data_IF_981518066416
#
_entry.id   IF_981518066416
#
_cell.length_a   1.000
_cell.length_b   1.000
_cell.length_c   1.000
_cell.angle_alpha   90.00
_cell.angle_beta   90.00
_cell.angle_gamma   90.00
#
_symmetry.space_group_name_H-M   'P 1'
#
loop_
_entity.id
_entity.type
_entity.pdbx_description
1 polymer ?
#
# COMPACT_ATOMS: atom_id res chain seq x y z
N UNK A 1 15.00 3.69 -7.66
CA UNK A 1 14.11 2.12 -7.61
C UNK A 1 13.51 2.17 -8.80
N UNK A 2 13.35 0.85 -9.40
CA UNK A 2 12.96 0.73 -10.48
C UNK A 2 11.17 0.87 -10.49
N UNK A 3 10.22 1.32 -11.33
CA UNK A 3 8.87 1.51 -11.29
C UNK A 3 8.51 -0.36 -10.95
N UNK A 4 8.86 -1.12 -11.64
CA UNK A 4 8.56 -2.39 -11.00
C UNK A 4 8.13 -2.67 -9.79
N UNK A 5 9.33 -2.52 -8.90
CA UNK A 5 9.84 -2.61 -7.70
C UNK A 5 8.78 -2.12 -6.64
N UNK A 6 8.81 -0.48 -7.50
CA UNK A 6 7.50 0.08 -6.52
C UNK A 6 6.45 -0.27 -7.06
N UNK A 7 5.64 -0.85 -7.94
CA UNK A 7 4.30 -2.02 -8.56
C UNK A 7 4.41 -2.74 -7.25
N UNK A 8 5.61 -3.67 -7.28
CA UNK A 8 5.68 -5.16 -6.47
C UNK A 8 5.43 -4.80 -4.99
N UNK A 9 6.08 -3.61 -4.24
CA UNK A 9 5.34 -3.30 -3.06
C UNK A 9 4.15 -2.81 -2.79
N UNK A 10 3.86 -2.47 -3.57
CA UNK A 10 2.64 -1.42 -4.13
C UNK A 10 1.36 -2.84 -3.31
N UNK A 11 1.64 -3.89 -4.73
CA UNK A 11 0.39 -5.11 -4.73
C UNK A 11 1.10 -5.71 -3.60
N UNK A 12 1.78 -6.02 -2.76
CA UNK A 12 2.23 -6.72 -1.67
C UNK A 12 1.31 -6.49 -0.37
N UNK A 13 1.30 -5.02 -0.25
CA UNK A 13 0.87 -4.01 0.67
C UNK A 13 -0.15 -4.16 0.95
N UNK A 14 -0.71 -3.70 -0.31
CA UNK A 14 -2.29 -3.79 -0.51
C UNK A 14 -3.16 -5.23 -0.35
N UNK A 15 -2.21 -6.34 -0.62
CA UNK A 15 -3.47 -7.40 -0.48
C UNK A 15 -3.09 -7.89 0.69
N UNK A 16 -1.78 -7.46 1.87
CA UNK A 16 -1.85 -7.46 2.95
C UNK A 16 -3.09 -6.54 4.04
N UNK A 17 -3.69 -5.31 3.33
CA UNK A 17 -4.53 -4.88 4.14
C UNK A 17 -5.79 -5.64 3.54
N UNK A 18 -6.18 -5.77 2.46
CA UNK A 18 -7.11 -6.68 1.96
C UNK A 18 -7.37 -8.14 2.83
N UNK A 19 -6.37 -8.66 2.63
CA UNK A 19 -6.15 -10.13 3.83
C UNK A 19 -6.75 -9.68 4.76
N UNK A 20 -6.28 -8.45 5.82
CA UNK A 20 -6.20 -8.07 6.98
C UNK A 20 -7.57 -7.65 7.54
N UNK A 21 -8.04 -6.84 6.25
CA UNK A 21 -9.65 -6.59 6.42
C UNK A 21 -10.93 -7.47 5.96
N UNK A 22 -10.82 -8.80 5.42
CA UNK A 22 -11.40 -9.95 5.19
C UNK A 22 -11.01 -10.69 6.24
N UNK A 23 -10.11 -11.29 6.45
CA UNK A 23 -9.45 -12.12 7.71
C UNK A 23 -10.74 -11.54 9.10
N UNK A 24 -10.48 -10.26 9.14
CA UNK A 24 -11.30 -9.94 10.75
C UNK A 24 -12.67 -10.15 10.34
N UNK A 25 -13.32 -9.70 8.93
CA UNK A 25 -14.80 -9.77 8.69
C UNK A 25 -15.60 -11.37 8.71
N UNK A 26 -14.26 -12.20 8.34
CA UNK A 26 -14.59 -13.82 8.01
C UNK A 26 -14.43 -14.23 9.95
N UNK A 27 -13.85 -13.94 10.95
CA UNK A 27 -13.36 -13.91 11.84
C UNK A 27 -12.26 -15.07 11.91
N UNK A 28 -11.70 -15.02 10.77
CA UNK A 28 -10.19 -15.75 10.63
C UNK A 28 -9.44 -15.01 11.86
N UNK A 29 -9.57 -13.92 11.50
CA UNK A 29 -8.65 -12.97 12.64
C UNK A 29 -9.00 -12.16 13.52
N UNK A 30 -8.27 -11.78 14.58
CA UNK A 30 -8.44 -11.02 15.34
C UNK A 30 -8.65 -9.66 15.21
N UNK A 31 -9.39 -8.96 15.70
CA UNK A 31 -9.80 -7.35 15.43
C UNK A 31 -8.48 -6.43 15.73
N UNK A 32 -7.76 -6.85 16.86
CA UNK A 32 -6.63 -6.03 17.36
C UNK A 32 -5.11 -6.06 16.18
N UNK A 33 -5.14 -8.07 15.69
CA UNK A 33 -4.47 -8.45 14.66
C UNK A 33 -4.27 -7.48 13.67
N UNK A 34 -5.83 -7.63 12.74
CA UNK A 34 -5.97 -6.77 11.56
C UNK A 34 -5.41 -5.44 11.33
N UNK A 35 -5.74 -4.86 12.74
CA UNK A 35 -5.86 -3.62 12.99
C UNK A 35 -4.05 -2.96 12.68
N UNK A 36 -3.03 -3.70 13.52
CA UNK A 36 -1.48 -3.87 13.29
C UNK A 36 -1.30 -4.36 12.11
N UNK A 37 -1.90 -4.91 11.53
CA UNK A 37 -1.31 -5.46 10.31
C UNK A 37 -1.57 -4.21 9.14
N UNK A 38 -3.09 -3.58 9.65
CA UNK A 38 -3.26 -1.89 8.30
C UNK A 38 -2.68 -1.37 8.85
N UNK A 39 -2.28 -0.96 10.44
CA UNK A 39 -1.22 0.24 10.66
C UNK A 39 0.12 0.21 9.90
N UNK A 40 0.25 -0.69 9.81
CA UNK A 40 2.25 -1.18 9.15
C UNK A 40 2.04 -1.19 7.42
N UNK A 41 0.81 -1.85 6.99
CA UNK A 41 0.96 -2.19 5.55
C UNK A 41 0.31 -0.91 4.87
N UNK A 42 -0.66 -0.15 5.38
CA UNK A 42 -1.42 0.94 4.63
C UNK A 42 -0.37 2.12 4.48
N UNK A 43 0.55 2.53 5.26
CA UNK A 43 1.56 3.99 5.20
C UNK A 43 2.02 3.59 3.78
N UNK A 44 2.81 1.96 4.09
CA UNK A 44 4.00 0.96 3.08
C UNK A 44 3.18 1.07 1.50
N UNK A 45 1.80 0.77 1.81
CA UNK A 45 1.07 0.68 0.23
C UNK A 45 1.30 2.29 -0.48
N UNK A 46 0.34 3.35 1.03
CA UNK A 46 0.29 4.78 0.17
C UNK A 46 1.70 5.48 -0.62
N UNK A 47 3.09 5.34 0.39
CA UNK A 47 4.10 5.85 -0.07
C UNK A 47 4.18 5.11 -1.48
N UNK A 48 4.63 3.57 -1.44
CA UNK A 48 4.96 2.89 -2.77
C UNK A 48 4.16 3.25 -4.11
N UNK A 49 2.58 3.08 -3.81
CA UNK A 49 1.60 3.82 -4.55
C UNK A 49 2.25 4.85 -5.53
N UNK A 50 2.12 6.39 -4.66
CA UNK A 50 3.07 7.31 -4.90
C UNK A 50 3.98 7.45 -5.32
N UNK A 51 5.44 6.87 -5.31
CA UNK A 51 6.61 6.58 -5.67
C UNK A 51 6.24 5.58 -6.96
N UNK A 52 5.12 4.54 -7.27
CA UNK A 52 5.11 3.78 -8.37
C UNK A 52 4.21 5.00 -9.67
N UNK A 53 3.29 5.48 -9.07
CA UNK A 53 2.77 6.69 -9.89
C UNK A 53 4.06 8.00 -10.46
N UNK A 54 5.00 8.12 -9.44
CA UNK A 54 6.03 9.59 -9.67
C UNK A 54 6.93 8.75 -10.79
N UNK A 55 7.14 7.68 -10.28
CA UNK A 55 8.06 6.76 -11.62
C UNK A 55 7.66 6.84 -13.34
N UNK A 56 6.25 7.33 -13.12
CA UNK A 56 6.07 7.45 -14.61
C UNK A 56 7.01 8.60 -15.50
N UNK A 57 7.78 7.83 -16.37
CA UNK A 57 8.51 8.71 -17.21
C UNK A 57 7.83 9.36 -18.42
N UNK A 58 7.18 10.28 -18.19
CA UNK A 58 6.29 11.75 -19.11
C UNK A 58 5.30 12.82 -18.74
N UNK A 59 5.02 12.47 -17.66
CA UNK A 59 4.30 14.02 -16.81
C UNK A 59 4.11 14.10 -15.64
N UNK A 60 4.68 15.00 -15.52
CA UNK A 60 5.41 16.62 -14.23
C UNK A 60 5.14 16.02 -13.18
N UNK A 61 5.49 16.36 -12.15
CA UNK A 61 4.94 16.00 -10.85
C UNK A 61 4.16 16.02 -10.66
N UNK A 62 3.07 14.97 -10.04
CA UNK A 62 1.68 14.97 -9.28
C UNK A 62 1.49 15.72 -8.04
N UNK A 63 0.66 16.61 -7.97
CA UNK A 63 0.87 17.71 -7.09
C UNK A 63 0.24 17.46 -5.51
N UNK A 64 0.33 16.50 -5.01
CA UNK A 64 -0.88 15.66 -4.50
C UNK A 64 0.40 14.66 -3.16
N UNK A 65 1.75 14.77 -3.40
CA UNK A 65 2.61 14.36 -2.36
C UNK A 65 3.51 15.32 -1.59
N UNK A 66 3.13 16.63 -1.66
CA UNK A 66 3.73 17.58 -1.24
C UNK A 66 5.22 17.55 -1.43
N UNK A 67 5.63 19.11 -1.72
CA UNK A 67 6.89 20.16 -1.90
C UNK A 67 7.77 19.54 -0.44
#
# INVERSE_FOLDING_TARGET
MKRENALLITIAAGAVCLAAGAGWRTGYLAHWLAELLLIAAFPVFVLFLGLWWNASEGEEDIPFLGY
#
